data_IF_449610450833
#
_entry.id   IF_449610450833
#
_cell.length_a   1.000
_cell.length_b   1.000
_cell.length_c   1.000
_cell.angle_alpha   90.00
_cell.angle_beta   90.00
_cell.angle_gamma   90.00
#
_symmetry.space_group_name_H-M   'P 1'
#
loop_
_entity.id
_entity.type
_entity.pdbx_description
1 polymer ?
#
# COMPACT_ATOMS: atom_id res chain seq x y z
N UNK A 1 9.13 6.07 -13.17
CA UNK A 1 7.91 4.92 -12.55
C UNK A 1 7.23 4.38 -13.48
N UNK A 2 7.05 3.19 -12.76
CA UNK A 2 6.25 2.22 -13.56
C UNK A 2 4.92 2.59 -13.30
N UNK A 3 3.77 2.33 -14.10
CA UNK A 3 2.71 2.68 -13.78
C UNK A 3 1.68 2.07 -12.66
N UNK A 4 2.51 0.85 -12.23
CA UNK A 4 2.12 -0.17 -11.05
C UNK A 4 2.72 0.74 -9.83
N UNK A 5 3.92 1.10 -9.55
CA UNK A 5 4.32 1.96 -8.92
C UNK A 5 3.32 3.27 -7.85
N UNK A 6 3.18 3.91 -8.95
CA UNK A 6 2.31 4.85 -8.75
C UNK A 6 0.92 4.43 -8.25
N UNK A 7 0.54 3.24 -8.55
CA UNK A 7 -0.75 2.91 -7.97
C UNK A 7 -0.62 2.49 -6.32
N UNK A 8 0.81 2.06 -6.00
CA UNK A 8 1.15 1.33 -4.78
C UNK A 8 1.43 2.34 -4.00
N UNK A 9 2.01 3.46 -4.74
CA UNK A 9 1.91 4.82 -3.53
C UNK A 9 0.71 5.50 -3.81
N UNK A 10 -0.44 5.07 -4.45
CA UNK A 10 -1.39 5.98 -4.59
C UNK A 10 -2.70 4.93 -2.91
N UNK A 11 -2.22 3.92 -3.08
CA UNK A 11 -2.66 3.13 -2.20
C UNK A 11 -2.45 3.60 -0.89
N UNK A 12 -0.98 3.69 -0.64
CA UNK A 12 -0.57 3.92 0.68
C UNK A 12 -0.81 5.51 1.05
N UNK A 13 -1.17 6.28 -0.13
CA UNK A 13 -1.92 8.08 0.23
C UNK A 13 -3.19 7.84 1.03
N UNK A 14 -3.89 7.27 0.30
CA UNK A 14 -5.21 6.61 0.62
C UNK A 14 -5.60 6.42 1.74
N UNK A 15 -4.70 5.07 2.15
CA UNK A 15 -4.73 4.58 3.80
C UNK A 15 -4.28 5.73 4.79
N UNK A 16 -3.37 6.48 4.91
CA UNK A 16 -2.72 7.22 5.05
C UNK A 16 -3.41 8.50 5.62
N UNK A 17 -4.15 9.00 4.33
CA UNK A 17 -5.36 10.20 4.34
C UNK A 17 -5.96 9.67 5.15
N UNK A 18 -7.06 8.27 4.67
CA UNK A 18 -8.41 7.75 5.98
C UNK A 18 -7.85 7.44 7.07
N UNK A 19 -7.22 7.05 7.23
CA UNK A 19 -6.91 6.65 8.79
C UNK A 19 -6.20 7.85 9.21
N UNK A 20 -5.82 8.73 8.81
CA UNK A 20 -5.62 10.77 9.75
C UNK A 20 -6.70 11.13 9.96
N UNK A 21 -7.69 11.49 9.17
CA UNK A 21 -9.29 11.55 8.89
C UNK A 21 -9.75 10.87 10.19
N UNK A 22 -9.79 9.68 10.22
CA UNK A 22 -10.45 8.54 11.59
C UNK A 22 -9.61 9.57 12.56
N UNK A 23 -8.45 8.84 12.84
CA UNK A 23 -7.51 9.33 14.09
C UNK A 23 -8.01 10.78 14.25
N UNK A 24 -8.08 11.59 13.14
CA UNK A 24 -8.17 13.52 13.81
C UNK A 24 -9.44 13.87 14.33
N UNK A 25 -10.90 13.08 13.63
CA UNK A 25 -11.93 12.95 14.02
C UNK A 25 -12.33 12.37 15.51
N UNK A 26 -11.80 11.65 15.69
CA UNK A 26 -11.26 10.90 17.33
C UNK A 26 -10.52 11.60 18.56
N UNK A 27 -9.75 12.13 18.11
CA UNK A 27 -8.53 12.79 18.09
C UNK A 27 -7.21 12.22 19.62
N UNK A 28 -7.26 10.76 18.61
CA UNK A 28 -6.72 9.34 19.16
C UNK A 28 -5.88 8.87 18.12
N UNK A 29 -4.95 9.32 19.08
CA UNK A 29 -3.79 8.22 18.03
C UNK A 29 -3.83 6.76 18.01
N UNK A 30 -4.42 6.30 18.74
CA UNK A 30 -4.90 5.04 18.93
C UNK A 30 -5.79 4.10 17.77
N UNK A 31 -6.93 4.53 17.38
CA UNK A 31 -8.06 4.90 16.28
C UNK A 31 -6.82 5.25 15.21
N UNK A 32 -5.79 5.58 14.86
CA UNK A 32 -5.37 6.24 13.78
C UNK A 32 -4.43 4.88 12.88
N UNK A 33 -3.67 4.05 14.42
CA UNK A 33 -3.00 3.08 14.23
C UNK A 33 -3.71 1.73 13.77
N UNK A 34 -4.95 1.76 14.70
CA UNK A 34 -5.95 0.45 14.25
C UNK A 34 -6.34 0.70 13.05
N UNK A 35 -6.94 1.86 12.04
CA UNK A 35 -7.74 1.96 11.04
C UNK A 35 -6.40 1.86 9.74
N UNK A 36 -5.15 2.19 10.18
CA UNK A 36 -4.03 2.09 9.14
C UNK A 36 -3.62 0.90 9.24
N UNK A 37 -3.41 0.37 10.11
CA UNK A 37 -3.48 -1.36 9.97
C UNK A 37 -4.49 -2.00 9.90
N UNK A 38 -5.75 -1.51 9.77
CA UNK A 38 -6.68 -2.37 9.53
C UNK A 38 -6.85 -2.24 7.81
N UNK A 39 -6.77 -1.32 7.23
CA UNK A 39 -6.59 -1.20 5.95
C UNK A 39 -5.29 -1.51 4.91
N UNK A 40 -4.00 -1.39 5.76
CA UNK A 40 -3.02 -1.66 5.48
C UNK A 40 -3.37 -3.59 5.07
N UNK A 41 -3.63 -4.13 6.19
CA UNK A 41 -3.68 -5.15 6.29
C UNK A 41 -4.85 -5.95 5.11
N UNK A 42 -6.13 -4.88 5.16
CA UNK A 42 -7.33 -5.67 3.89
C UNK A 42 -6.36 -5.56 2.83
N UNK A 43 -5.77 -4.17 2.38
CA UNK A 43 -5.45 -4.54 0.99
C UNK A 43 -3.62 -5.56 0.71
N UNK A 44 -3.55 -6.12 1.72
CA UNK A 44 -2.49 -6.68 2.10
C UNK A 44 -2.79 -8.72 1.53
N UNK A 45 -4.03 -8.68 2.07
CA UNK A 45 -5.23 -10.07 1.92
C UNK A 45 -5.76 -10.03 0.64
N UNK A 46 -6.05 -8.31 0.05
CA UNK A 46 -6.66 -8.79 -0.98
C UNK A 46 -6.22 -8.81 -2.22
N UNK A 47 -4.61 -8.74 -2.03
CA UNK A 47 -3.56 -9.27 -3.25
C UNK A 47 -3.63 -7.82 -3.94
N UNK A 48 -4.21 -6.64 -3.97
CA UNK A 48 -4.18 -6.13 -4.50
C UNK A 48 -2.66 -5.27 -4.65
N UNK A 49 -2.05 -5.30 -3.23
CA UNK A 49 -1.34 -5.01 -3.29
C UNK A 49 -0.38 -6.09 -3.44
N UNK A 50 0.50 -6.47 -4.42
CA UNK A 50 1.36 -7.92 -5.12
C UNK A 50 2.58 -7.06 -4.84
N UNK A 51 3.28 -8.11 -3.29
CA UNK A 51 4.99 -7.72 -3.82
C UNK A 51 5.60 -9.07 -4.08
N UNK A 52 5.69 -8.74 -5.23
CA UNK A 52 6.51 -9.61 -6.52
C UNK A 52 7.83 -8.93 -6.22
N UNK A 53 8.86 -10.03 -5.29
CA UNK A 53 9.41 -10.39 -6.14
C UNK A 53 10.38 -10.02 -7.33
N UNK A 54 11.42 -9.16 -7.16
CA UNK A 54 12.12 -8.93 -8.30
C UNK A 54 12.35 -9.76 -8.94
N UNK A 55 11.61 -9.75 -10.62
CA UNK A 55 11.67 -10.90 -11.47
C UNK A 55 12.87 -10.40 -11.85
N UNK A 56 14.01 -10.58 -11.64
CA UNK A 56 15.16 -10.42 -12.76
C UNK A 56 14.53 -11.39 -13.99
N UNK A 57 14.16 -10.89 -14.90
CA UNK A 57 14.17 -11.50 -16.29
C UNK A 57 15.54 -11.50 -16.89
N UNK A 58 15.80 -12.88 -17.16
CA UNK A 58 17.06 -12.78 -17.44
C UNK A 58 17.41 -12.26 -18.89
N UNK A 59 18.86 -11.31 -18.98
CA UNK A 59 18.45 -10.95 -20.62
C UNK A 59 18.82 -11.57 -21.02
N UNK A 60 17.64 -11.43 -21.89
CA UNK A 60 17.59 -12.04 -23.56
C UNK A 60 19.28 -12.24 -24.22
N UNK A 61 19.14 -13.18 -24.16
CA UNK A 61 20.60 -13.96 -25.01
C UNK A 61 19.94 -14.21 -26.26
N UNK A 62 19.89 -13.10 -27.58
CA UNK A 62 19.89 -13.34 -28.76
C UNK A 62 21.06 -13.31 -29.31
N UNK A 63 20.95 -14.68 -30.09
CA UNK A 63 22.22 -15.17 -30.58
C UNK A 63 22.62 -14.43 -31.74
#
# INVERSE_FOLDING_TARGET
MGARQRLNSLYFYIIVIVSGLIGGATESWLMFWISAGVMAASMLHGGDIRPHSRSRKPFRRRR
#
